data_IF_339462099260
#
_entry.id   IF_339462099260
#
_cell.length_a   1.000
_cell.length_b   1.000
_cell.length_c   1.000
_cell.angle_alpha   90.00
_cell.angle_beta   90.00
_cell.angle_gamma   90.00
#
_symmetry.space_group_name_H-M   'P 1'
#
loop_
_entity.id
_entity.type
_entity.pdbx_description
1 polymer ?
#
# COMPACT_ATOMS: atom_id res chain seq x y z
N UNK A 1 2.87 -0.67 -10.07
CA UNK A 1 1.82 -0.10 -9.39
C UNK A 1 1.45 -1.49 -10.02
N UNK A 2 0.47 -2.52 -8.74
CA UNK A 2 -0.64 -3.34 -8.77
C UNK A 2 -1.86 -2.90 -8.23
N UNK A 3 -3.33 -2.77 -9.14
CA UNK A 3 -4.61 -2.84 -8.11
C UNK A 3 -4.51 -3.74 -7.82
N UNK A 4 -5.30 -3.75 -6.42
CA UNK A 4 -6.13 -5.26 -5.59
C UNK A 4 -7.28 -4.69 -5.04
N UNK A 5 -8.59 -5.07 -6.01
CA UNK A 5 -9.61 -5.51 -4.82
C UNK A 5 -9.98 -6.32 -4.08
N UNK A 6 -10.20 -5.69 -2.84
CA UNK A 6 -10.00 -6.73 -1.36
C UNK A 6 -11.67 -5.97 -0.49
N UNK A 7 -12.60 -6.70 -0.17
CA UNK A 7 -13.47 -6.58 0.20
C UNK A 7 -14.42 -5.39 -0.02
N UNK A 8 -14.81 -5.79 -1.38
CA UNK A 8 -15.17 -4.12 -2.12
C UNK A 8 -14.61 -3.07 -2.18
N UNK A 9 -13.47 -2.48 -1.63
CA UNK A 9 -12.53 -1.88 -1.72
C UNK A 9 -11.54 -1.75 -2.91
N UNK A 10 -11.14 -0.84 -3.84
CA UNK A 10 -10.20 -0.74 -4.69
C UNK A 10 -8.57 -0.26 -4.39
N UNK A 11 -7.90 -1.06 -4.04
CA UNK A 11 -6.29 -0.61 -3.28
C UNK A 11 -5.28 -0.91 -4.61
N UNK A 12 -5.53 0.57 -4.91
CA UNK A 12 -3.69 1.13 -6.00
C UNK A 12 -2.22 1.24 -5.30
N UNK A 13 -1.94 0.09 -5.78
CA UNK A 13 -0.71 -0.42 -4.54
C UNK A 13 0.50 0.24 -5.62
N UNK A 14 1.57 1.40 -5.61
CA UNK A 14 2.62 1.72 -5.64
C UNK A 14 3.56 1.60 -5.11
N UNK A 15 4.55 0.31 -5.86
CA UNK A 15 5.80 -0.18 -5.21
C UNK A 15 7.31 1.03 -5.41
N UNK A 16 7.87 1.10 -4.56
CA UNK A 16 9.04 2.03 -4.81
C UNK A 16 10.31 1.22 -4.26
N UNK A 17 11.13 1.01 -5.29
CA UNK A 17 12.38 0.28 -4.29
C UNK A 17 13.75 1.09 -4.69
N UNK A 18 14.19 2.38 -4.49
CA UNK A 18 15.36 2.83 -4.49
C UNK A 18 16.62 2.48 -3.94
N UNK A 19 16.30 1.32 -3.03
CA UNK A 19 18.01 0.83 -2.38
C UNK A 19 17.87 -0.45 -3.08
N UNK A 20 17.57 -0.94 -4.17
CA UNK A 20 17.74 -2.39 -5.06
C UNK A 20 17.23 -3.69 -3.95
N UNK A 21 16.38 -3.66 -2.73
CA UNK A 21 16.14 -4.60 -1.60
C UNK A 21 14.84 -5.62 -2.57
N UNK A 22 15.35 -6.98 -1.97
CA UNK A 22 14.46 -7.76 -2.54
C UNK A 22 13.38 -8.10 -1.58
N UNK A 23 13.14 -7.83 -0.19
CA UNK A 23 12.49 -7.54 0.82
C UNK A 23 12.55 -6.97 1.80
N UNK A 24 11.66 -6.89 3.04
CA UNK A 24 11.99 -5.43 4.15
C UNK A 24 10.79 -4.27 3.22
N UNK A 25 9.85 -4.14 4.50
CA UNK A 25 8.85 -2.98 3.62
C UNK A 25 9.64 -1.35 4.45
N UNK A 26 9.91 -0.92 3.92
CA UNK A 26 10.48 0.83 4.87
C UNK A 26 9.53 1.22 5.29
N UNK A 27 8.53 1.80 4.40
CA UNK A 27 7.39 2.70 4.67
C UNK A 27 6.40 2.09 3.63
N UNK A 28 5.25 1.98 4.62
CA UNK A 28 3.81 2.44 3.82
C UNK A 28 3.14 3.68 3.91
N UNK A 29 1.85 3.96 3.25
CA UNK A 29 1.13 4.97 2.80
C UNK A 29 -0.11 4.71 2.29
N UNK A 30 -1.43 4.67 3.22
CA UNK A 30 -2.67 5.16 2.09
C UNK A 30 -3.36 6.45 2.24
N UNK A 31 -3.84 6.70 1.29
CA UNK A 31 -4.13 7.83 0.95
C UNK A 31 -3.72 9.14 1.55
N UNK A 32 -2.06 9.22 1.66
CA UNK A 32 -1.45 10.08 2.07
C UNK A 32 -1.17 9.95 3.79
N UNK A 33 -1.97 8.65 4.53
CA UNK A 33 -1.45 8.92 5.66
C UNK A 33 -0.35 7.72 5.56
N UNK A 34 0.22 7.89 6.77
CA UNK A 34 1.59 6.85 7.35
C UNK A 34 0.67 5.45 8.19
N UNK A 35 1.13 4.62 7.85
CA UNK A 35 0.67 3.25 8.85
C UNK A 35 1.61 2.11 8.73
N UNK A 36 2.05 2.56 10.21
CA UNK A 36 2.91 1.30 10.97
C UNK A 36 2.66 -0.11 10.49
N UNK A 37 3.60 -0.69 9.80
CA UNK A 37 3.77 -1.89 9.39
C UNK A 37 3.45 -2.07 8.38
N UNK A 38 2.82 -3.48 7.82
CA UNK A 38 2.76 -3.93 6.14
C UNK A 38 0.94 -4.53 6.33
N UNK A 39 0.36 -4.02 7.08
CA UNK A 39 -1.27 -4.40 6.88
C UNK A 39 -2.27 -3.36 6.93
N UNK A 40 -3.04 -3.40 5.25
CA UNK A 40 -3.84 -2.28 5.09
C UNK A 40 -5.17 -2.76 5.92
N UNK A 41 -5.36 -1.91 6.71
CA UNK A 41 -7.08 -2.09 7.15
C UNK A 41 -8.09 -2.34 6.30
N UNK A 42 -9.35 -2.63 6.60
CA UNK A 42 -10.25 -3.35 5.49
C UNK A 42 -11.24 -1.96 5.94
N UNK A 43 -11.15 -1.29 4.81
CA UNK A 43 -11.95 0.44 5.08
C UNK A 43 -13.22 0.12 4.64
N UNK A 44 -14.07 -1.16 4.11
CA UNK A 44 -15.60 -1.48 3.65
C UNK A 44 -16.42 -0.38 3.03
N UNK A 45 -15.27 0.74 1.97
CA UNK A 45 -16.11 2.41 2.07
C UNK A 45 -16.47 2.23 0.20
N UNK A 46 -16.08 0.96 0.00
CA UNK A 46 -16.45 0.62 -1.62
C UNK A 46 -15.66 1.92 -2.69
N UNK A 47 -14.50 2.15 -2.33
CA UNK A 47 -13.79 3.33 -2.77
C UNK A 47 -12.18 2.71 -3.23
N UNK A 48 -11.55 3.36 -3.88
CA UNK A 48 -10.01 3.42 -4.48
C UNK A 48 -9.02 4.21 -3.37
N UNK A 49 -8.03 3.04 -3.03
CA UNK A 49 -7.74 3.62 -1.94
C UNK A 49 -6.01 3.72 -2.84
N UNK A 50 -5.35 4.58 -2.66
CA UNK A 50 -3.94 5.00 -3.11
C UNK A 50 -2.76 3.96 -1.87
N UNK A 51 -1.89 3.27 -2.14
CA UNK A 51 -1.19 2.41 -1.15
C UNK A 51 0.21 3.00 -1.98
N UNK A 52 1.18 3.56 -1.49
CA UNK A 52 2.70 3.90 -1.73
C UNK A 52 3.57 3.11 -0.45
N UNK A 53 4.35 1.98 -1.23
CA UNK A 53 5.16 1.12 -0.55
C UNK A 53 6.39 1.48 -0.68
N UNK A 54 7.47 2.14 0.13
CA UNK A 54 9.05 2.10 -0.36
C UNK A 54 9.87 0.81 0.37
N UNK A 55 10.43 -0.03 -0.43
CA UNK A 55 11.32 -1.21 0.04
C UNK A 55 12.54 -0.61 0.66
N UNK A 56 12.81 -1.14 1.72
CA UNK A 56 14.04 -0.53 1.99
C UNK A 56 14.88 -1.61 3.20
#
# INVERSE_FOLDING_TARGET
>A
KVTREFRGDIFNIEIQNPNHVSSGVAKMTVDGKEIEGNIIPSFNDGKAHTVTVVLG
#
